data_IF_921177581893
#
_entry.id   IF_921177581893
#
_cell.length_a   1.000
_cell.length_b   1.000
_cell.length_c   1.000
_cell.angle_alpha   90.00
_cell.angle_beta   90.00
_cell.angle_gamma   90.00
#
_symmetry.space_group_name_H-M   'P 1'
#
loop_
_entity.id
_entity.type
_entity.pdbx_description
1 polymer ?
#
# COMPACT_ATOMS: atom_id res chain seq x y z
N UNK A 1 -3.68 23.46 -14.11
CA UNK A 1 -3.99 22.86 -13.36
C UNK A 1 -2.48 22.56 -12.39
N UNK A 2 -2.66 22.36 -11.14
CA UNK A 2 -1.47 22.05 -10.74
C UNK A 2 -1.07 20.36 -10.32
N UNK A 3 0.34 20.09 -11.00
CA UNK A 3 0.61 18.81 -10.74
C UNK A 3 1.41 18.76 -9.10
N UNK A 4 1.25 17.75 -8.38
CA UNK A 4 1.72 17.25 -7.19
C UNK A 4 2.63 16.49 -7.67
N UNK A 5 3.71 16.71 -7.12
CA UNK A 5 5.66 15.55 -7.23
C UNK A 5 5.57 14.38 -6.01
N UNK A 6 5.15 13.26 -5.51
CA UNK A 6 5.41 12.65 -4.62
C UNK A 6 6.99 12.26 -4.71
N UNK A 7 7.53 12.42 -3.79
CA UNK A 7 9.23 12.44 -3.66
C UNK A 7 8.93 11.25 -2.80
N UNK A 8 8.86 9.74 -3.62
CA UNK A 8 9.25 8.60 -2.75
C UNK A 8 10.74 8.56 -2.32
N UNK A 9 10.98 8.44 -0.65
CA UNK A 9 12.08 8.98 -0.22
C UNK A 9 12.87 7.28 0.23
N UNK A 10 12.74 6.22 -0.80
CA UNK A 10 13.10 4.96 -0.16
C UNK A 10 14.30 4.69 0.50
N UNK A 11 14.32 4.25 1.44
CA UNK A 11 15.48 3.64 3.22
C UNK A 11 14.74 4.95 3.60
N UNK A 12 16.60 5.05 4.63
CA UNK A 12 16.79 5.93 5.31
C UNK A 12 17.46 7.49 4.68
N UNK A 13 16.95 8.72 4.16
CA UNK A 13 17.43 9.75 3.63
C UNK A 13 17.85 10.88 4.93
N UNK A 14 17.69 10.50 6.21
CA UNK A 14 17.82 11.57 7.31
C UNK A 14 18.99 12.51 7.12
N UNK A 15 20.00 12.00 6.58
CA UNK A 15 21.70 12.66 5.89
C UNK A 15 21.13 13.88 5.51
N UNK A 16 19.74 13.55 4.17
CA UNK A 16 20.09 14.61 3.27
C UNK A 16 18.61 15.46 3.39
N UNK A 17 17.79 16.17 4.11
CA UNK A 17 17.06 16.27 5.02
C UNK A 17 16.84 17.92 4.72
N UNK A 18 18.29 18.42 4.93
CA UNK A 18 19.06 19.59 5.08
C UNK A 18 18.94 20.24 3.51
N UNK A 19 19.22 19.44 2.47
CA UNK A 19 19.14 20.06 0.85
C UNK A 19 17.94 19.52 0.60
N UNK A 20 17.15 18.66 0.92
CA UNK A 20 15.58 18.36 0.74
C UNK A 20 15.20 20.08 0.86
N UNK A 21 15.37 20.41 2.22
CA UNK A 21 14.75 21.84 2.49
C UNK A 21 15.17 23.07 1.51
N UNK A 22 15.54 22.76 0.75
CA UNK A 22 16.47 23.55 -0.05
C UNK A 22 15.09 24.16 -1.20
N UNK A 23 14.25 23.12 -1.59
CA UNK A 23 13.43 22.77 -2.45
C UNK A 23 12.45 24.14 -2.19
N UNK A 24 11.66 24.53 -3.47
CA UNK A 24 10.63 25.62 -3.36
C UNK A 24 9.42 25.04 -1.95
N UNK A 25 8.90 26.02 -1.44
CA UNK A 25 7.87 25.28 0.13
C UNK A 25 6.39 24.79 -0.98
N UNK A 26 6.02 23.81 -0.68
CA UNK A 26 5.26 23.04 -1.33
C UNK A 26 5.16 22.64 -2.60
N UNK A 27 6.28 22.21 -2.96
CA UNK A 27 6.64 21.86 -4.37
C UNK A 27 6.65 19.96 -4.45
N UNK A 28 6.78 19.38 -3.08
CA UNK A 28 6.66 18.34 -2.95
C UNK A 28 6.11 17.34 -2.29
N UNK A 29 5.57 16.64 -2.11
CA UNK A 29 4.80 15.19 -0.87
C UNK A 29 6.17 14.49 -0.78
N UNK A 30 6.68 14.26 0.67
CA UNK A 30 8.00 14.29 0.65
C UNK A 30 7.33 12.78 2.14
N UNK A 31 7.82 11.53 1.17
CA UNK A 31 7.17 10.28 1.75
C UNK A 31 8.67 9.52 2.42
N UNK A 32 8.14 9.49 3.92
CA UNK A 32 9.10 8.56 4.66
C UNK A 32 8.87 7.50 4.98
N UNK A 33 10.01 6.44 4.53
CA UNK A 33 9.71 4.83 4.43
C UNK A 33 10.53 4.70 5.84
N UNK A 34 12.35 4.61 6.26
CA UNK A 34 12.68 4.14 6.90
C UNK A 34 13.31 4.94 8.24
N UNK A 35 13.19 6.26 7.50
CA UNK A 35 13.50 7.81 8.32
C UNK A 35 12.70 7.64 9.81
N UNK A 36 13.05 9.10 10.47
CA UNK A 36 12.79 9.13 11.12
C UNK A 36 11.28 10.18 11.47
N UNK A 37 10.32 9.67 11.21
CA UNK A 37 9.47 10.66 10.94
C UNK A 37 9.07 12.15 11.60
N UNK A 38 9.57 11.63 13.12
CA UNK A 38 9.24 13.05 14.13
C UNK A 38 10.69 13.96 13.43
N UNK A 39 12.01 13.37 13.32
CA UNK A 39 12.78 14.22 13.01
C UNK A 39 12.87 14.64 11.41
N UNK A 40 12.28 14.22 10.23
CA UNK A 40 11.76 14.72 8.84
C UNK A 40 10.76 15.63 9.09
N UNK A 41 9.54 15.38 10.62
CA UNK A 41 8.76 16.62 10.88
C UNK A 41 9.17 17.94 11.05
N UNK A 42 10.57 17.99 12.28
CA UNK A 42 11.32 18.96 12.96
C UNK A 42 11.64 19.65 11.54
N UNK A 43 12.44 18.52 9.94
CA UNK A 43 13.17 19.41 9.72
C UNK A 43 12.27 20.06 8.14
N UNK A 44 10.86 19.37 8.00
CA UNK A 44 10.52 19.45 6.90
C UNK A 44 9.21 19.47 6.29
N UNK A 45 8.13 19.70 7.80
CA UNK A 45 6.88 20.07 8.11
C UNK A 45 6.12 20.75 7.94
N UNK A 46 6.72 22.24 7.82
CA UNK A 46 6.35 23.52 7.64
C UNK A 46 6.87 23.77 6.44
N UNK A 47 7.24 23.04 5.44
CA UNK A 47 7.91 23.32 4.00
C UNK A 47 7.28 22.24 3.06
N UNK A 48 6.71 21.06 3.52
CA UNK A 48 6.69 19.97 2.58
C UNK A 48 5.08 19.41 3.65
N UNK A 49 4.39 18.90 2.52
CA UNK A 49 3.56 18.13 2.64
C UNK A 49 4.35 16.65 2.91
N UNK A 50 4.02 15.90 4.13
CA UNK A 50 4.50 14.58 4.29
C UNK A 50 3.55 13.23 4.48
N UNK A 51 4.56 11.99 4.00
CA UNK A 51 3.28 10.81 4.03
C UNK A 51 4.66 9.68 4.89
N UNK A 52 3.79 8.60 4.87
CA UNK A 52 4.74 7.59 5.45
C UNK A 52 4.57 7.32 7.00
N UNK A 53 5.91 6.48 7.10
CA UNK A 53 6.54 6.60 8.87
C UNK A 53 5.48 5.81 9.60
N UNK A 54 4.30 5.21 9.33
CA UNK A 54 4.11 3.70 9.71
C UNK A 54 4.51 2.48 9.32
N UNK A 55 5.00 1.92 10.34
CA UNK A 55 6.26 0.54 10.14
C UNK A 55 5.61 -0.20 9.42
N UNK A 56 5.98 -0.78 7.91
CA UNK A 56 5.14 -2.02 7.59
C UNK A 56 5.46 -3.54 8.55
N UNK A 57 6.97 -3.52 9.24
CA UNK A 57 6.64 -4.37 10.31
C UNK A 57 5.60 -4.39 11.38
N UNK A 58 5.61 -3.23 11.77
CA UNK A 58 4.26 -3.18 12.94
C UNK A 58 2.70 -3.65 12.35
N UNK A 59 2.80 -3.27 11.07
CA UNK A 59 1.42 -3.57 10.24
C UNK A 59 1.70 -5.05 9.86
N UNK A 60 2.26 -6.00 10.20
CA UNK A 60 2.79 -7.19 9.84
C UNK A 60 2.49 -7.88 10.67
N UNK A 61 3.24 -7.45 12.00
CA UNK A 61 3.62 -8.53 13.33
C UNK A 61 3.26 -7.46 14.20
N UNK A 62 2.59 -6.70 14.21
CA UNK A 62 2.07 -5.98 15.77
C UNK A 62 0.56 -6.52 16.12
N UNK A 63 0.29 -6.18 17.26
CA UNK A 63 -1.52 -5.96 17.29
C UNK A 63 -1.87 -4.84 16.67
N UNK A 64 -3.39 -5.01 16.77
CA UNK A 64 -4.44 -3.74 16.58
C UNK A 64 -4.26 -2.95 17.11
N UNK A 65 -3.98 -2.94 18.84
CA UNK A 65 -3.51 -1.93 19.70
C UNK A 65 -2.46 -1.06 19.33
N UNK A 66 -1.30 -1.97 19.39
CA UNK A 66 0.25 -1.16 19.01
C UNK A 66 0.01 -0.12 17.66
N UNK A 67 -0.57 -0.94 16.81
CA UNK A 67 -0.92 -0.05 15.66
C UNK A 67 -1.83 1.01 15.90
N UNK A 68 -2.71 1.23 16.55
CA UNK A 68 -3.53 2.03 17.14
C UNK A 68 -2.64 3.29 17.80
N UNK A 69 -1.75 2.73 18.68
CA UNK A 69 -1.05 3.11 19.54
C UNK A 69 -0.03 4.16 18.82
N UNK A 70 1.12 3.80 18.03
CA UNK A 70 1.63 4.15 17.21
C UNK A 70 1.22 5.31 16.06
N UNK A 71 -0.14 4.85 15.28
CA UNK A 71 -0.89 6.11 15.01
C UNK A 71 -0.84 7.40 15.41
N UNK A 72 -1.77 6.68 16.81
CA UNK A 72 -1.85 8.35 17.70
C UNK A 72 -0.84 9.04 17.78
N UNK A 73 0.07 8.74 18.26
CA UNK A 73 1.91 9.35 18.38
C UNK A 73 1.70 9.76 17.24
N UNK A 74 2.17 9.32 15.91
CA UNK A 74 2.25 10.25 14.28
C UNK A 74 1.72 11.31 14.54
N UNK A 75 0.07 10.94 14.93
CA UNK A 75 -1.29 11.94 14.63
C UNK A 75 -0.76 13.37 15.30
N UNK A 76 -0.87 13.05 17.21
CA UNK A 76 -0.24 13.94 17.85
C UNK A 76 1.30 14.49 17.67
N UNK A 77 2.11 14.20 16.70
CA UNK A 77 3.25 14.34 17.14
C UNK A 77 3.50 15.01 15.37
N UNK A 78 3.20 15.09 14.32
CA UNK A 78 3.29 15.17 12.76
C UNK A 78 1.91 15.52 12.26
N UNK A 79 0.29 15.57 12.49
CA UNK A 79 -0.37 15.75 11.80
C UNK A 79 -1.27 17.12 12.32
N UNK A 80 -0.64 17.54 13.53
CA UNK A 80 -1.78 18.54 14.28
C UNK A 80 -1.63 19.84 13.64
N UNK A 81 -0.54 19.97 12.99
CA UNK A 81 -1.05 21.64 11.96
C UNK A 81 -1.22 21.16 10.57
N UNK A 82 -1.86 19.96 10.28
CA UNK A 82 -1.88 19.87 8.84
C UNK A 82 -0.83 19.40 8.01
N UNK A 83 -0.31 19.24 6.65
CA UNK A 83 0.33 18.46 5.89
C UNK A 83 1.21 17.41 6.15
N UNK A 84 0.46 16.69 6.85
CA UNK A 84 0.54 15.22 6.64
C UNK A 84 -0.59 14.26 6.15
N UNK A 85 -0.19 13.49 5.39
CA UNK A 85 -1.32 12.27 4.73
C UNK A 85 -0.71 10.56 5.34
N UNK A 86 -1.67 10.18 6.12
CA UNK A 86 -1.12 8.95 6.90
C UNK A 86 -0.86 7.67 5.85
N UNK A 87 -0.31 7.44 5.66
CA UNK A 87 0.23 6.25 4.97
C UNK A 87 1.39 5.11 5.84
N UNK A 88 1.45 4.01 5.11
CA UNK A 88 2.63 2.95 5.48
C UNK A 88 4.05 3.48 5.00
N UNK A 89 5.17 2.80 5.66
CA UNK A 89 6.43 3.56 5.28
C UNK A 89 7.38 2.80 3.68
N UNK A 90 6.40 1.83 3.58
CA UNK A 90 6.81 1.15 2.55
C UNK A 90 5.88 0.54 1.45
N UNK A 91 5.99 -0.20 0.79
CA UNK A 91 5.24 -0.71 -0.25
C UNK A 91 4.79 -2.33 0.69
N UNK A 92 3.15 -2.34 1.15
CA UNK A 92 2.75 -3.50 1.55
C UNK A 92 2.76 -4.56 1.03
N UNK A 93 3.53 -5.97 1.44
CA UNK A 93 3.74 -7.44 0.97
C UNK A 93 2.33 -7.83 1.74
N UNK A 94 2.42 -8.92 1.15
CA UNK A 94 1.55 -10.39 1.14
C UNK A 94 1.21 -10.60 2.84
N UNK A 95 1.97 -10.01 3.65
CA UNK A 95 2.39 -10.42 5.10
C UNK A 95 1.18 -9.37 5.60
N UNK A 96 1.22 -8.54 5.48
CA UNK A 96 0.37 -7.50 6.05
C UNK A 96 -0.88 -7.87 6.48
N UNK A 97 -1.01 -7.85 7.97
CA UNK A 97 -2.29 -8.35 8.81
C UNK A 97 -3.16 -7.24 8.19
N UNK A 98 -4.74 -7.97 7.76
CA UNK A 98 -5.88 -7.04 7.65
C UNK A 98 -6.08 -6.94 8.86
N UNK A 99 -6.62 -7.45 10.21
CA UNK A 99 -6.83 -6.64 10.86
C UNK A 99 -6.15 -5.44 11.67
N UNK A 100 -4.77 -5.48 11.42
CA UNK A 100 -3.92 -4.35 11.42
C UNK A 100 -4.13 -3.31 10.93
N UNK A 101 -4.22 -3.73 9.46
CA UNK A 101 -4.27 -2.44 8.39
C UNK A 101 -6.20 -1.77 8.92
N UNK A 102 -7.02 -2.61 9.05
CA UNK A 102 -8.48 -2.25 9.64
C UNK A 102 -8.33 -1.27 10.85
N UNK A 103 -7.63 -1.62 12.22
CA UNK A 103 -7.27 -0.91 13.12
C UNK A 103 -6.54 0.79 12.71
N UNK A 104 -5.77 0.49 11.78
CA UNK A 104 -4.97 1.97 11.41
C UNK A 104 -6.28 2.77 10.31
N UNK A 105 -6.84 2.14 9.55
CA UNK A 105 -8.12 3.09 8.95
C UNK A 105 -8.65 3.05 9.97
N UNK A 106 -9.51 2.61 10.75
CA UNK A 106 -10.94 2.75 11.51
C UNK A 106 -10.24 4.13 12.55
N UNK A 107 -9.13 3.41 13.27
CA UNK A 107 -8.95 4.54 14.35
C UNK A 107 -8.47 6.18 13.66
N UNK A 108 -7.78 6.26 12.67
CA UNK A 108 -7.31 7.68 11.74
C UNK A 108 -8.98 8.25 11.52
N UNK A 109 -9.55 7.35 10.86
CA UNK A 109 -10.74 8.01 10.85
C UNK A 109 -11.76 9.10 12.06
N UNK A 110 -11.40 8.11 12.78
CA UNK A 110 -12.36 8.57 14.37
C UNK A 110 -11.21 9.33 14.88
N UNK A 111 -9.80 9.38 14.61
CA UNK A 111 -9.23 10.25 15.72
C UNK A 111 -8.44 11.26 14.69
N UNK A 112 -7.96 11.36 13.78
CA UNK A 112 -7.23 11.90 12.77
C UNK A 112 -8.02 13.10 12.10
N UNK A 113 -9.13 13.18 12.67
CA UNK A 113 -10.19 14.76 11.94
C UNK A 113 -9.46 15.95 12.79
N UNK A 114 -9.61 16.87 11.93
CA UNK A 114 -9.24 18.02 12.40
C UNK A 114 -10.54 18.77 12.30
N UNK A 115 -10.81 19.88 13.96
CA UNK A 115 -11.23 20.80 14.07
C UNK A 115 -12.12 21.68 12.68
N UNK A 116 -11.47 22.52 11.83
CA UNK A 116 -12.09 22.98 10.84
C UNK A 116 -11.88 22.43 10.02
N UNK A 117 -13.48 22.17 9.61
CA UNK A 117 -14.21 21.83 8.30
C UNK A 117 -13.24 20.73 7.45
N UNK A 118 -13.93 20.05 7.93
CA UNK A 118 -13.76 18.31 7.20
C UNK A 118 -15.07 18.50 5.90
N UNK A 119 -15.01 18.75 4.61
CA UNK A 119 -15.95 17.84 3.93
C UNK A 119 -16.39 16.86 4.23
N UNK A 120 -17.69 16.99 4.94
CA UNK A 120 -18.38 15.33 5.10
C UNK A 120 -18.02 14.94 3.90
N UNK A 121 -17.89 13.22 4.53
CA UNK A 121 -17.90 12.45 3.42
C UNK A 121 -19.06 11.98 2.43
N UNK A 122 -18.47 12.47 1.04
CA UNK A 122 -19.55 12.33 -0.12
C UNK A 122 -20.40 11.20 0.51
N UNK A 123 -21.75 11.00 0.44
CA UNK A 123 -22.95 9.92 0.39
C UNK A 123 -22.12 8.46 -0.21
N UNK A 124 -22.02 8.04 0.64
CA UNK A 124 -21.90 6.13 0.12
C UNK A 124 -22.62 6.27 -1.23
N UNK A 125 -21.96 6.02 -2.46
CA UNK A 125 -22.63 6.53 -3.61
C UNK A 125 -23.04 5.10 -3.57
N UNK A 126 -25.05 5.35 -3.59
CA UNK A 126 -25.79 4.38 -3.70
C UNK A 126 -26.15 2.67 -4.47
N UNK A 127 -24.32 2.24 -4.90
CA UNK A 127 -24.03 1.63 -5.61
C UNK A 127 -23.84 2.31 -6.96
N UNK A 128 -23.02 3.20 -7.10
CA UNK A 128 -22.14 2.43 -8.85
C UNK A 128 -22.70 1.72 -8.90
N UNK A 129 -23.66 1.71 -10.02
CA UNK A 129 -24.09 0.58 -11.01
C UNK A 129 -22.19 -0.14 -11.37
N UNK A 130 -21.78 -1.37 -10.41
CA UNK A 130 -20.36 -1.84 -11.60
C UNK A 130 -21.33 -1.82 -12.68
N UNK A 131 -19.77 -0.91 -13.45
CA UNK A 131 -20.54 -0.93 -15.04
C UNK A 131 -19.82 -2.12 -15.50
N UNK A 132 -20.71 -2.74 -15.94
CA UNK A 132 -20.41 -4.33 -15.86
C UNK A 132 -19.41 -4.96 -16.43
N UNK A 133 -18.64 -5.33 -15.77
CA UNK A 133 -17.11 -5.82 -16.37
C UNK A 133 -16.94 -6.24 -17.52
N UNK A 134 -16.41 -5.47 -18.38
CA UNK A 134 -16.72 -6.10 -19.95
C UNK A 134 -16.54 -7.14 -19.82
N UNK A 135 -17.34 -8.18 -21.09
CA UNK A 135 -17.27 -9.17 -20.75
C UNK A 135 -15.92 -10.30 -21.07
N UNK A 136 -15.14 -10.84 -20.08
CA UNK A 136 -14.34 -11.49 -19.83
C UNK A 136 -14.37 -12.11 -21.07
N UNK A 137 -12.73 -11.27 -21.76
CA UNK A 137 -12.33 -11.96 -23.10
C UNK A 137 -12.11 -13.35 -22.54
N UNK A 138 -12.32 -14.60 -23.74
CA UNK A 138 -12.25 -15.64 -23.63
C UNK A 138 -10.21 -16.46 -23.91
N UNK A 139 -10.26 -16.49 -22.64
CA UNK A 139 -9.19 -16.69 -21.95
C UNK A 139 -8.91 -17.45 -20.57
N UNK A 140 -7.76 -18.21 -20.29
CA UNK A 140 -7.52 -18.54 -18.72
C UNK A 140 -8.11 -17.79 -17.84
N UNK A 141 -8.96 -18.42 -16.36
CA UNK A 141 -8.52 -17.85 -15.49
C UNK A 141 -7.96 -16.48 -14.76
N UNK A 142 -8.48 -15.52 -14.69
CA UNK A 142 -7.50 -14.71 -13.82
C UNK A 142 -6.47 -15.33 -12.57
N UNK A 143 -5.58 -14.94 -13.32
CA UNK A 143 -4.37 -15.40 -11.68
C UNK A 143 -3.57 -16.83 -13.12
N UNK A 144 -4.00 -17.44 -14.46
CA UNK A 144 -3.63 -18.50 -14.77
C UNK A 144 -3.31 -18.57 -15.73
N UNK A 145 -1.91 -18.69 -16.12
CA UNK A 145 -1.16 -18.36 -17.87
C UNK A 145 -1.65 -19.98 -18.81
N UNK A 146 -1.32 -21.36 -17.84
CA UNK A 146 -1.72 -22.30 -18.62
C UNK A 146 -2.74 -23.73 -17.35
N UNK A 147 -3.79 -23.71 -17.88
CA UNK A 147 -4.80 -24.55 -17.09
C UNK A 147 -4.10 -26.03 -16.69
N UNK A 148 -4.29 -26.29 -15.09
CA UNK A 148 -4.01 -27.79 -14.71
C UNK A 148 -4.40 -28.61 -16.30
N UNK A 149 -5.54 -28.45 -17.04
CA UNK A 149 -6.04 -29.10 -18.12
C UNK A 149 -5.20 -29.90 -19.47
N UNK A 150 -4.45 -28.62 -19.61
CA UNK A 150 -3.53 -28.35 -20.59
C UNK A 150 -2.49 -28.62 -20.03
N UNK A 151 -1.83 -28.32 -18.98
CA UNK A 151 -0.59 -29.13 -18.31
C UNK A 151 -0.93 -30.52 -18.28
N UNK A 152 -1.69 -31.53 -17.54
CA UNK A 152 -2.15 -32.64 -17.75
C UNK A 152 -1.81 -33.69 -18.88
N UNK A 153 -2.62 -32.92 -20.07
CA UNK A 153 -2.69 -33.32 -21.40
C UNK A 153 -1.10 -33.88 -22.13
N UNK A 154 0.07 -32.77 -21.24
CA UNK A 154 1.23 -32.97 -21.97
C UNK A 154 1.85 -34.28 -21.13
N UNK A 155 1.35 -34.49 -19.98
CA UNK A 155 1.91 -35.45 -18.88
C UNK A 155 1.65 -37.01 -19.11
N UNK A 156 2.00 -38.03 -18.89
CA UNK A 156 2.02 -39.01 -19.42
C UNK A 156 1.26 -39.62 -18.10
N UNK A 157 1.71 -40.91 -17.95
CA UNK A 157 1.21 -41.91 -16.59
C UNK A 157 1.61 -41.04 -15.24
N UNK A 158 0.24 -40.31 -14.55
CA UNK A 158 1.34 -39.76 -13.51
C UNK A 158 1.30 -41.07 -12.20
N UNK A 159 2.66 -41.35 -12.20
CA UNK A 159 2.81 -42.06 -10.48
C UNK A 159 2.70 -41.59 -9.63
N UNK A 160 1.54 -41.87 -8.36
CA UNK A 160 1.52 -41.22 -7.25
C UNK A 160 0.16 -39.90 -7.19
N UNK A 161 0.00 -39.04 -6.64
CA UNK A 161 -1.08 -38.58 -6.24
C UNK A 161 -1.09 -37.27 -6.91
N UNK A 162 -2.28 -37.25 -7.95
CA UNK A 162 -2.14 -36.32 -8.98
C UNK A 162 -2.94 -34.86 -8.76
N UNK A 163 -3.33 -34.82 -7.31
CA UNK A 163 -3.74 -33.48 -6.53
C UNK A 163 -2.65 -33.02 -6.11
N UNK A 164 -1.20 -33.47 -5.54
CA UNK A 164 -0.12 -32.68 -4.97
C UNK A 164 0.40 -32.12 -6.92
N UNK A 165 0.38 -32.73 -7.16
CA UNK A 165 0.90 -32.27 -8.93
C UNK A 165 0.28 -31.13 -9.28
N UNK A 166 -1.28 -31.27 -9.70
CA UNK A 166 -2.32 -29.74 -9.69
C UNK A 166 -2.19 -28.67 -8.64
N UNK A 167 -1.84 -28.92 -7.34
CA UNK A 167 -1.68 -27.99 -6.44
C UNK A 167 -0.38 -27.13 -7.02
N UNK A 168 0.48 -27.82 -6.81
CA UNK A 168 2.26 -27.19 -7.06
C UNK A 168 1.96 -26.54 -8.58
N UNK A 169 1.41 -27.23 -9.26
CA UNK A 169 1.87 -26.87 -11.00
C UNK A 169 0.64 -25.40 -10.55
N UNK A 170 -0.71 -25.22 -10.15
CA UNK A 170 -1.17 -24.15 -10.03
C UNK A 170 -0.88 -22.70 -9.00
N UNK A 171 0.28 -23.46 -8.37
CA UNK A 171 0.80 -22.22 -7.76
C UNK A 171 1.84 -21.79 -8.31
N UNK A 172 2.88 -22.44 -9.26
CA UNK A 172 3.87 -21.96 -9.88
C UNK A 172 3.51 -21.41 -11.21
N UNK A 173 2.19 -21.40 -11.90
CA UNK A 173 1.67 -20.97 -12.68
C UNK A 173 1.10 -19.47 -12.17
N UNK A 174 0.73 -19.78 -11.42
CA UNK A 174 -0.36 -18.41 -10.73
C UNK A 174 0.88 -17.06 -10.26
N UNK A 175 2.27 -18.00 -9.81
CA UNK A 175 3.43 -16.52 -9.78
C UNK A 175 4.39 -16.64 -11.02
N UNK A 176 3.59 -17.09 -12.13
CA UNK A 176 4.25 -16.67 -13.63
C UNK A 176 3.55 -15.67 -13.94
N UNK A 177 2.15 -15.93 -13.45
CA UNK A 177 0.85 -14.89 -13.93
C UNK A 177 1.30 -13.50 -13.69
N UNK A 178 1.53 -13.37 -12.36
CA UNK A 178 1.87 -12.34 -11.00
C UNK A 178 3.32 -11.52 -11.95
N UNK A 179 3.64 -12.35 -12.03
CA UNK A 179 5.14 -11.96 -12.78
C UNK A 179 5.07 -11.18 -14.14
N UNK A 180 4.55 -11.51 -14.83
CA UNK A 180 4.15 -10.95 -16.55
C UNK A 180 3.29 -9.57 -16.18
N UNK A 181 2.67 -9.38 -15.38
CA UNK A 181 1.78 -9.07 -15.01
C UNK A 181 2.54 -7.46 -14.31
N UNK A 182 3.00 -7.62 -13.07
CA UNK A 182 4.31 -6.85 -12.77
C UNK A 182 5.55 -6.39 -13.79
N UNK A 183 5.18 -7.22 -14.64
CA UNK A 183 6.29 -6.61 -16.22
C UNK A 183 5.46 -5.26 -16.44
N UNK A 184 4.46 -6.26 -16.93
CA UNK A 184 3.65 -5.05 -17.69
C UNK A 184 2.88 -3.72 -17.49
N UNK A 185 2.88 -3.74 -16.09
CA UNK A 185 2.03 -2.97 -15.32
C UNK A 185 2.96 -1.67 -14.88
N UNK A 186 4.12 -2.44 -14.54
CA UNK A 186 5.14 -1.15 -13.90
C UNK A 186 6.68 -1.13 -14.54
N UNK A 187 6.82 -1.47 -15.95
CA UNK A 187 7.64 -1.01 -16.64
C UNK A 187 6.62 -0.39 -18.20
#
# INVERSE_FOLDING_TARGET
AGHQTLFYAEGDWNAHLDSFAELPAGSIVYHVDRGDIFEVHRKLGDRFCLSGGIPNVLLSYGSPKEVRDYCKKVLDGVAREGGYVLDASAIMQDDTDPENLRAMTDFVREYGVYSQGHTPPPPADPGVPSAGMPPVRSGPAPGVCIPWEVKRAELGTIQGDEAILRRVWEQIDALGNMYIWQVLLSF
#
